data_IF_215426573264
#
_entry.id   IF_215426573264
#
_cell.length_a   1.000
_cell.length_b   1.000
_cell.length_c   1.000
_cell.angle_alpha   90.00
_cell.angle_beta   90.00
_cell.angle_gamma   90.00
#
_symmetry.space_group_name_H-M   'P 1'
#
loop_
_entity.id
_entity.type
_entity.pdbx_description
1 polymer ?
#
# COMPACT_ATOMS: atom_id res chain seq x y z
N UNK A 1 -84.83 -0.47 -3.34
CA UNK A 1 -83.57 -1.95 -2.90
C UNK A 1 -82.37 -1.90 -3.84
N UNK A 2 -81.58 -1.97 -3.72
CA UNK A 2 -80.23 -2.02 -3.78
C UNK A 2 -79.44 -3.48 -4.44
N UNK A 3 -79.21 -3.42 -5.46
CA UNK A 3 -78.36 -5.11 -5.54
C UNK A 3 -76.79 -4.41 -5.19
N UNK A 4 -75.88 -5.45 -5.16
CA UNK A 4 -74.95 -5.15 -4.32
C UNK A 4 -73.95 -5.31 -5.44
N UNK A 5 -72.41 -4.66 -5.45
CA UNK A 5 -71.08 -4.56 -5.70
C UNK A 5 -70.79 -5.58 -5.50
N UNK A 6 -69.65 -6.85 -6.18
CA UNK A 6 -69.13 -7.39 -5.28
C UNK A 6 -67.27 -6.84 -5.49
N UNK A 7 -67.01 -6.31 -4.64
CA UNK A 7 -65.29 -6.29 -4.22
C UNK A 7 -64.76 -7.34 -4.26
N UNK A 8 -63.58 -7.62 -5.38
CA UNK A 8 -62.76 -8.20 -5.54
C UNK A 8 -61.49 -7.63 -6.14
N UNK A 9 -60.25 -6.95 -5.39
CA UNK A 9 -59.09 -7.04 -5.23
C UNK A 9 -58.25 -7.34 -6.91
N UNK A 10 -57.52 -6.00 -6.82
CA UNK A 10 -56.48 -6.14 -7.44
C UNK A 10 -55.50 -5.09 -6.85
N UNK A 11 -55.26 -5.34 -5.73
CA UNK A 11 -53.97 -4.59 -5.44
C UNK A 11 -52.97 -5.51 -5.60
N UNK A 12 -52.19 -4.36 -6.81
CA UNK A 12 -50.97 -4.57 -7.54
C UNK A 12 -49.63 -4.48 -6.58
N UNK A 13 -49.91 -5.24 -6.18
CA UNK A 13 -48.16 -5.10 -5.11
C UNK A 13 -46.90 -4.75 -5.81
N UNK A 14 -46.54 -3.42 -5.79
CA UNK A 14 -45.56 -3.29 -6.15
C UNK A 14 -44.06 -3.78 -5.01
N UNK A 15 -44.19 -4.75 -5.81
CA UNK A 15 -43.18 -5.59 -4.73
C UNK A 15 -41.63 -4.84 -5.56
N UNK A 16 -40.89 -3.86 -4.96
CA UNK A 16 -39.90 -3.36 -5.25
C UNK A 16 -39.22 -4.20 -4.67
N UNK A 17 -38.06 -5.22 -5.31
CA UNK A 17 -37.10 -5.74 -5.03
C UNK A 17 -35.87 -5.08 -4.29
N UNK A 18 -36.46 -5.06 -3.16
CA UNK A 18 -35.01 -4.76 -1.90
C UNK A 18 -33.99 -5.37 -1.75
N UNK A 19 -32.92 -5.52 -2.66
CA UNK A 19 -32.36 -6.33 -2.65
C UNK A 19 -31.11 -6.62 -4.12
N UNK A 20 -30.23 -5.59 -4.27
CA UNK A 20 -28.69 -5.65 -3.45
C UNK A 20 -28.49 -4.24 -3.35
N UNK A 21 -28.64 -3.41 -3.00
CA UNK A 21 -27.90 -1.80 -2.55
C UNK A 21 -26.86 -2.12 -1.64
N UNK A 22 -26.77 -2.93 -0.74
CA UNK A 22 -25.97 -2.93 0.11
C UNK A 22 -24.54 -3.64 0.10
N UNK A 23 -25.03 -4.76 -0.48
CA UNK A 23 -23.77 -5.36 -1.15
C UNK A 23 -22.98 -5.01 -1.71
N UNK A 24 -23.47 -3.71 -2.95
CA UNK A 24 -22.94 -3.43 -3.65
C UNK A 24 -21.87 -1.65 -3.15
N UNK A 25 -22.41 -1.49 -1.66
CA UNK A 25 -22.00 -0.36 -1.19
C UNK A 25 -20.57 -0.70 -0.16
N UNK A 26 -20.55 -2.02 0.49
CA UNK A 26 -19.77 -2.32 0.94
C UNK A 26 -18.04 -2.89 0.37
N UNK A 27 -18.29 -3.52 -0.92
CA UNK A 27 -17.30 -3.63 -1.77
C UNK A 27 -16.39 -2.46 -2.65
N UNK A 28 -17.33 -1.07 -2.62
CA UNK A 28 -16.79 -0.20 -3.20
C UNK A 28 -15.76 0.53 -2.23
N UNK A 29 -15.56 0.47 -0.78
CA UNK A 29 -15.08 0.96 0.06
C UNK A 29 -13.54 0.11 0.54
N UNK A 30 -13.82 -0.92 0.63
CA UNK A 30 -12.69 -1.65 1.01
C UNK A 30 -11.55 -1.78 -0.70
N UNK A 31 -12.56 -1.99 -1.71
CA UNK A 31 -11.80 -1.60 -3.18
C UNK A 31 -11.02 -0.35 -3.25
N UNK A 32 -11.48 0.65 -2.66
CA UNK A 32 -10.86 1.73 -2.96
C UNK A 32 -9.37 2.18 -1.67
N UNK A 33 -9.43 1.60 -0.54
CA UNK A 33 -8.92 0.94 0.37
C UNK A 33 -7.64 0.29 -0.24
N UNK A 34 -7.95 -0.79 -0.93
CA UNK A 34 -7.24 -1.99 -1.25
C UNK A 34 -6.15 -0.75 -2.66
N UNK A 35 -6.96 0.31 -3.46
CA UNK A 35 -6.36 0.80 -4.33
C UNK A 35 -5.50 1.71 -3.71
N UNK A 36 -5.69 2.31 -2.46
CA UNK A 36 -4.81 3.21 -1.79
C UNK A 36 -3.35 2.58 -1.42
N UNK A 37 -3.94 1.17 -1.03
CA UNK A 37 -2.20 0.75 -0.32
C UNK A 37 -2.07 -0.19 -1.63
N UNK A 38 -2.42 -0.44 -2.72
CA UNK A 38 -1.46 -0.41 -4.10
C UNK A 38 -0.90 0.50 -4.71
N UNK A 39 -1.17 1.67 -4.37
CA UNK A 39 -0.55 3.14 -4.46
C UNK A 39 0.87 3.53 -3.71
N UNK A 40 0.38 3.30 -2.43
CA UNK A 40 1.38 3.46 -1.53
C UNK A 40 2.38 2.43 -1.32
N UNK A 41 1.96 1.43 -1.60
CA UNK A 41 3.23 0.31 -1.51
C UNK A 41 4.44 0.15 -3.11
N UNK A 42 3.21 0.93 -4.06
CA UNK A 42 3.90 0.47 -5.67
C UNK A 42 4.45 1.71 -6.10
N UNK A 43 4.44 3.21 -5.23
CA UNK A 43 5.51 4.32 -5.15
C UNK A 43 6.92 4.00 -4.43
N UNK A 44 6.54 3.51 -3.39
CA UNK A 44 7.51 2.99 -2.73
C UNK A 44 8.37 1.74 -3.67
N UNK A 45 7.82 0.89 -3.96
CA UNK A 45 8.51 -0.02 -4.82
C UNK A 45 8.93 0.79 -5.80
N UNK A 46 8.17 1.90 -6.98
CA UNK A 46 8.74 2.43 -7.88
C UNK A 46 9.86 2.79 -7.78
N UNK A 47 10.30 3.82 -6.17
CA UNK A 47 11.15 4.44 -6.55
C UNK A 47 12.59 3.67 -5.83
N UNK A 48 11.96 2.74 -5.50
CA UNK A 48 13.14 1.91 -5.32
C UNK A 48 13.84 1.30 -6.26
N UNK A 49 13.15 0.96 -7.19
CA UNK A 49 13.57 -0.13 -8.54
C UNK A 49 14.06 0.99 -9.00
N UNK A 50 14.08 2.67 -9.14
CA UNK A 50 14.53 3.54 -9.90
C UNK A 50 16.07 3.82 -9.37
N UNK A 51 16.21 3.35 -8.15
CA UNK A 51 17.49 3.43 -7.17
C UNK A 51 18.17 2.78 -7.41
N UNK A 52 17.30 1.23 -7.51
CA UNK A 52 18.57 -0.28 -7.85
C UNK A 52 18.83 -0.27 -9.15
N UNK A 53 17.81 0.37 -10.08
CA UNK A 53 18.78 0.57 -11.87
C UNK A 53 19.55 1.67 -11.99
N UNK A 54 19.20 2.57 -11.57
CA UNK A 54 21.35 3.57 -11.17
C UNK A 54 21.97 3.11 -10.27
N UNK A 55 22.33 2.17 -9.52
CA UNK A 55 23.35 1.33 -8.67
C UNK A 55 24.05 0.22 -9.75
N UNK A 56 23.36 -0.78 -10.10
CA UNK A 56 23.07 -2.07 -10.17
C UNK A 56 23.25 -2.33 -11.70
N UNK A 57 22.53 -1.11 -12.31
CA UNK A 57 22.23 -1.12 -14.05
C UNK A 57 21.58 -2.21 -14.28
N UNK A 58 21.09 -2.84 -13.55
CA UNK A 58 20.41 -3.88 -14.30
C UNK A 58 18.79 -3.86 -15.05
N UNK A 59 18.18 -4.38 -15.68
CA UNK A 59 17.91 -4.18 -17.00
C UNK A 59 16.36 -4.84 -16.19
N UNK A 60 16.27 -5.50 -15.55
CA UNK A 60 15.32 -6.33 -14.72
C UNK A 60 14.56 -5.14 -14.07
N UNK A 61 15.33 -3.61 -13.29
CA UNK A 61 14.97 -3.17 -12.32
C UNK A 61 13.83 -2.19 -13.13
N UNK A 62 14.53 -1.64 -14.56
CA UNK A 62 13.77 -1.00 -15.32
C UNK A 62 12.39 -1.85 -15.84
N UNK A 63 12.30 -3.11 -16.37
CA UNK A 63 11.50 -3.77 -16.36
C UNK A 63 10.54 -3.86 -16.02
N UNK A 64 10.67 -3.77 -14.33
CA UNK A 64 9.59 -4.11 -13.66
C UNK A 64 9.17 -2.81 -12.93
N UNK A 65 9.80 -1.33 -13.05
CA UNK A 65 9.08 -0.35 -12.86
C UNK A 65 7.86 -0.32 -13.95
N UNK A 66 8.31 -0.31 -14.88
CA UNK A 66 7.68 0.23 -16.49
C UNK A 66 5.68 -1.09 -15.86
N UNK A 67 6.26 -2.49 -15.35
CA UNK A 67 4.59 -2.95 -14.89
C UNK A 67 4.44 -2.34 -14.00
N UNK A 68 5.18 -1.88 -12.63
CA UNK A 68 4.38 -1.08 -11.90
C UNK A 68 3.86 0.27 -12.01
N UNK A 69 4.43 1.02 -12.86
CA UNK A 69 3.89 2.27 -13.39
C UNK A 69 2.81 2.33 -13.69
N UNK A 70 2.23 0.95 -14.63
CA UNK A 70 1.03 0.81 -15.32
C UNK A 70 -0.13 0.39 -14.04
N UNK A 71 0.35 -0.29 -13.03
CA UNK A 71 -0.37 -0.85 -11.82
C UNK A 71 -1.05 0.54 -11.04
N UNK A 72 0.36 1.46 -10.79
CA UNK A 72 0.21 2.58 -10.02
C UNK A 72 -1.00 3.94 -10.57
N UNK A 73 -1.01 3.60 -12.38
CA UNK A 73 -1.84 4.58 -13.56
C UNK A 73 -3.33 4.01 -13.01
N UNK A 74 -3.66 2.67 -12.56
CA UNK A 74 -4.87 1.71 -12.57
C UNK A 74 -5.26 2.55 -10.95
N UNK A 75 -4.24 2.51 -10.38
CA UNK A 75 -4.76 2.88 -8.89
C UNK A 75 -5.24 4.01 -8.52
N UNK A 76 -4.78 5.04 -9.35
CA UNK A 76 -4.94 6.29 -9.42
C UNK A 76 -6.14 6.70 -10.02
N UNK A 77 -6.28 6.04 -11.12
CA UNK A 77 -7.40 6.52 -11.96
C UNK A 77 -8.38 6.14 -11.13
N UNK A 78 -8.57 4.81 -10.02
CA UNK A 78 -9.66 4.26 -9.66
C UNK A 78 -9.78 5.45 -8.26
N UNK A 79 -8.73 6.18 -7.56
CA UNK A 79 -8.83 7.02 -6.49
C UNK A 79 -9.07 8.05 -6.74
N UNK A 80 -9.08 8.48 -8.00
CA UNK A 80 -9.49 9.77 -8.42
C UNK A 80 -11.10 10.04 -8.67
N UNK A 81 -11.78 8.97 -8.74
CA UNK A 81 -13.22 9.20 -9.01
C UNK A 81 -13.70 9.72 -7.56
N UNK A 82 -14.82 9.81 -7.08
CA UNK A 82 -15.63 10.22 -5.89
C UNK A 82 -15.63 8.96 -5.29
N UNK A 83 -14.96 8.88 -3.81
CA UNK A 83 -15.39 8.07 -2.67
C UNK A 83 -16.24 7.86 -2.08
N UNK A 84 -17.48 7.13 -1.92
CA UNK A 84 -18.01 7.14 -0.87
C UNK A 84 -18.07 6.85 0.80
N UNK A 85 -18.70 8.33 0.86
CA UNK A 85 -18.00 8.45 2.59
C UNK A 85 -17.24 8.78 3.13
N UNK A 86 -16.26 9.90 1.80
CA UNK A 86 -15.48 10.96 2.01
C UNK A 86 -15.95 12.15 1.36
N UNK A 87 -16.15 13.04 2.54
CA UNK A 87 -16.43 14.47 1.73
C UNK A 87 -16.17 15.74 2.22
N UNK A 88 -16.01 16.81 1.74
CA UNK A 88 -15.07 17.92 1.81
C UNK A 88 -13.39 17.11 1.99
N UNK A 89 -12.57 18.22 2.99
CA UNK A 89 -11.86 17.85 3.65
C UNK A 89 -10.77 16.53 2.98
N UNK A 90 -11.84 15.27 3.24
CA UNK A 90 -10.71 13.92 3.42
C UNK A 90 -10.97 13.59 1.74
N UNK A 91 -11.92 13.82 1.01
CA UNK A 91 -11.68 13.72 -0.14
C UNK A 91 -10.45 14.32 -1.45
N UNK A 92 -10.39 16.12 -0.51
CA UNK A 92 -9.44 16.71 -1.42
C UNK A 92 -7.87 15.95 -0.71
N UNK A 93 -8.15 15.74 0.64
CA UNK A 93 -6.95 15.31 1.16
C UNK A 93 -6.53 13.49 0.02
N UNK A 94 -7.53 12.73 -0.59
CA UNK A 94 -6.90 11.74 -1.05
C UNK A 94 -6.37 12.03 -2.65
N UNK A 95 -7.25 12.86 -3.59
CA UNK A 95 -6.77 13.78 -4.65
C UNK A 95 -5.81 14.17 -4.83
N UNK A 96 -5.04 15.18 -3.55
CA UNK A 96 -3.66 15.64 -3.67
C UNK A 96 -3.01 14.47 -3.42
N UNK A 97 -2.73 13.37 -2.66
CA UNK A 97 -2.22 12.37 -2.84
C UNK A 97 -1.92 11.65 -4.02
N UNK A 98 -2.98 11.34 -4.30
CA UNK A 98 -3.30 11.01 -6.43
C UNK A 98 -2.23 12.27 -6.89
N UNK A 99 -2.44 13.35 -6.98
CA UNK A 99 -1.65 14.29 -7.61
C UNK A 99 -0.07 13.90 -7.55
N UNK A 100 0.08 14.24 -6.11
CA UNK A 100 1.59 14.17 -6.18
C UNK A 100 2.23 12.79 -6.19
N UNK A 101 1.47 11.93 -6.45
CA UNK A 101 2.15 10.22 -6.73
C UNK A 101 2.07 10.82 -7.98
N UNK A 102 1.22 11.11 -9.17
CA UNK A 102 1.23 11.37 -10.48
C UNK A 102 2.73 12.43 -10.86
N UNK A 103 2.52 13.17 -10.24
CA UNK A 103 3.44 14.26 -10.06
C UNK A 103 5.36 13.33 -9.84
N UNK A 104 5.55 12.91 -8.93
CA UNK A 104 6.39 12.16 -8.44
C UNK A 104 6.82 11.11 -9.85
N UNK A 105 5.79 10.49 -10.38
CA UNK A 105 6.11 9.68 -11.28
C UNK A 105 6.26 10.16 -12.23
N UNK A 106 5.96 11.66 -13.20
CA UNK A 106 6.49 11.98 -13.75
C UNK A 106 7.97 12.40 -13.68
N UNK A 107 8.29 12.81 -12.41
CA UNK A 107 9.78 13.11 -11.90
C UNK A 107 10.66 11.89 -11.54
N UNK A 108 10.65 10.81 -11.76
CA UNK A 108 11.70 9.87 -11.43
C UNK A 108 12.95 10.67 -11.31
N UNK A 109 13.47 10.52 -12.68
CA UNK A 109 15.07 10.90 -13.21
C UNK A 109 15.57 12.12 -12.31
N UNK A 110 14.76 12.64 -11.05
CA UNK A 110 15.88 13.97 -10.36
C UNK A 110 16.50 13.36 -9.75
N UNK A 111 17.32 14.57 -8.98
CA UNK A 111 18.81 13.71 -8.02
C UNK A 111 18.31 13.13 -7.36
N UNK A 112 18.95 11.68 -6.57
CA UNK A 112 18.82 10.98 -5.64
C UNK A 112 17.84 11.77 -4.24
N UNK A 113 18.20 12.63 -3.49
CA UNK A 113 18.07 13.09 -2.68
C UNK A 113 16.62 14.17 -2.75
N UNK A 114 16.64 14.27 -3.79
CA UNK A 114 14.95 15.19 -4.05
C UNK A 114 14.11 14.12 -4.02
N UNK A 115 14.50 13.13 -4.94
CA UNK A 115 13.75 11.79 -5.43
C UNK A 115 13.31 11.35 -3.98
N UNK A 116 14.12 11.21 -2.77
CA UNK A 116 14.34 10.47 -1.55
C UNK A 116 13.20 11.01 -0.67
N UNK A 117 13.40 12.26 -1.00
CA UNK A 117 12.65 13.69 -0.23
C UNK A 117 10.96 13.70 -0.50
N UNK A 118 11.26 13.34 -1.62
CA UNK A 118 9.47 13.70 -2.17
C UNK A 118 8.81 12.32 -2.38
N UNK A 119 9.66 11.02 -2.13
CA UNK A 119 9.02 10.10 -1.87
C UNK A 119 8.55 9.74 -0.26
N UNK A 120 9.06 10.23 0.34
CA UNK A 120 8.86 10.26 1.87
C UNK A 120 7.77 11.17 2.27
N UNK A 121 7.77 12.29 1.73
CA UNK A 121 6.66 12.98 2.06
C UNK A 121 5.55 12.45 1.02
N UNK A 122 5.61 11.81 -0.07
CA UNK A 122 3.91 11.15 -0.33
C UNK A 122 3.66 10.40 0.57
N UNK A 123 4.58 9.13 0.83
CA UNK A 123 4.32 8.36 1.78
C UNK A 123 3.91 8.40 2.50
N UNK A 124 3.83 9.44 3.49
CA UNK A 124 3.46 10.41 4.69
C UNK A 124 1.55 10.46 4.27
N UNK A 125 1.75 11.03 3.26
CA UNK A 125 0.56 11.69 2.48
C UNK A 125 -0.47 10.17 2.47
N UNK A 126 0.13 9.15 1.89
CA UNK A 126 -0.56 8.11 1.25
C UNK A 126 -0.99 7.53 2.48
N UNK A 127 -0.07 7.12 3.82
CA UNK A 127 -0.26 6.94 4.91
C UNK A 127 -1.40 7.61 5.67
N UNK A 128 -2.11 8.68 5.44
CA UNK A 128 -3.02 9.34 6.21
C UNK A 128 -4.23 8.56 5.15
N UNK A 129 -3.86 8.54 3.85
CA UNK A 129 -5.15 7.99 2.99
C UNK A 129 -5.71 6.87 3.93
N UNK A 130 -4.67 5.65 3.34
CA UNK A 130 -5.16 4.58 3.85
C UNK A 130 -5.76 4.46 5.16
N UNK A 131 -5.43 4.88 6.21
CA UNK A 131 -5.93 5.25 7.52
C UNK A 131 -7.40 5.89 7.50
N UNK A 132 -7.22 6.86 6.36
CA UNK A 132 -8.83 7.60 6.43
C UNK A 132 -9.64 6.62 5.52
N UNK A 133 -9.61 5.74 4.83
CA UNK A 133 -10.07 4.75 3.68
C UNK A 133 -10.41 3.65 4.61
N UNK A 134 -9.65 3.18 5.48
CA UNK A 134 -9.81 2.21 6.82
C UNK A 134 -11.08 2.66 7.49
N UNK A 135 -11.28 4.30 7.91
CA UNK A 135 -11.44 4.48 9.02
C UNK A 135 -13.19 4.71 8.60
N UNK A 136 -13.47 5.04 7.16
CA UNK A 136 -14.86 4.99 6.71
C UNK A 136 -15.29 3.84 5.96
N UNK A 137 -14.57 2.43 6.49
CA UNK A 137 -14.79 1.24 5.68
C UNK A 137 -15.86 0.50 6.19
N UNK A 138 -16.69 -0.30 5.61
CA UNK A 138 -17.76 -0.81 6.03
C UNK A 138 -17.70 -1.93 7.28
N UNK A 139 -16.60 -2.84 6.52
CA UNK A 139 -15.91 -3.42 7.87
C UNK A 139 -14.56 -2.88 8.58
N UNK A 140 -14.38 -2.93 9.64
CA UNK A 140 -13.33 -1.49 10.56
C UNK A 140 -13.16 -2.73 10.75
N UNK A 141 -12.96 -3.92 10.98
CA UNK A 141 -11.61 -4.91 11.67
C UNK A 141 -11.13 -5.91 10.36
N UNK A 142 -11.55 -5.94 8.89
CA UNK A 142 -11.00 -6.18 7.89
C UNK A 142 -10.22 -4.84 7.27
N UNK A 143 -10.81 -3.40 7.27
CA UNK A 143 -10.22 -2.28 6.74
C UNK A 143 -8.60 -1.96 7.64
N UNK A 144 -8.96 -2.37 9.42
CA UNK A 144 -7.86 -2.40 10.14
C UNK A 144 -6.48 -3.02 9.95
N UNK A 145 -6.88 -4.41 9.46
CA UNK A 145 -5.98 -5.19 8.87
C UNK A 145 -5.72 -5.47 7.59
N UNK A 146 -6.06 -4.47 6.51
CA UNK A 146 -5.58 -4.55 5.40
C UNK A 146 -4.57 -2.78 5.41
N UNK A 147 -5.28 -2.10 6.67
CA UNK A 147 -3.59 -0.86 6.50
C UNK A 147 -2.76 -1.19 7.45
N UNK A 148 -2.96 -1.93 8.54
CA UNK A 148 -1.56 -2.97 9.08
C UNK A 148 -0.79 -3.42 7.84
N UNK A 149 -0.83 -4.27 7.22
CA UNK A 149 -0.73 -4.87 5.94
C UNK A 149 0.15 -4.41 4.87
N UNK A 150 -0.63 -2.43 4.67
CA UNK A 150 -0.20 -1.86 3.91
C UNK A 150 1.02 -1.16 4.64
N UNK A 151 1.07 -0.67 5.60
CA UNK A 151 1.82 -0.29 6.70
C UNK A 151 3.32 -1.38 6.28
N UNK A 152 2.97 -2.31 6.53
CA UNK A 152 4.38 -3.52 6.64
C UNK A 152 4.71 -3.74 5.94
N UNK A 153 3.89 -3.38 4.36
CA UNK A 153 4.47 -3.50 2.56
C UNK A 153 5.15 -2.57 2.39
N UNK A 154 4.87 -1.29 2.66
CA UNK A 154 5.47 0.05 2.35
C UNK A 154 6.92 0.23 3.22
N UNK A 155 6.69 -0.49 4.38
CA UNK A 155 7.99 -0.14 5.03
C UNK A 155 8.87 -1.15 4.63
N UNK A 156 8.87 -2.22 4.22
CA UNK A 156 9.70 -2.99 3.66
C UNK A 156 10.49 -2.97 2.30
N UNK A 157 9.69 -2.04 1.56
CA UNK A 157 10.06 -1.37 0.57
C UNK A 157 10.91 -0.15 0.47
N UNK A 158 10.32 0.88 1.89
CA UNK A 158 11.33 1.99 1.82
C UNK A 158 12.81 1.80 2.41
N UNK A 159 12.62 0.26 3.41
CA UNK A 159 14.11 0.04 3.63
C UNK A 159 14.92 -0.36 2.39
N UNK A 160 14.36 -0.58 1.77
CA UNK A 160 15.31 -1.15 0.11
C UNK A 160 15.48 0.26 -0.30
N UNK A 161 15.02 1.16 -0.46
CA UNK A 161 14.70 2.68 -1.10
C UNK A 161 16.00 3.09 -0.44
N UNK A 162 15.76 3.06 0.77
CA UNK A 162 17.37 3.64 1.92
C UNK A 162 18.91 3.14 1.37
N UNK A 163 18.42 1.84 1.14
CA UNK A 163 19.26 0.94 1.61
C UNK A 163 20.23 1.06 -0.15
N UNK A 164 19.53 1.30 -1.09
CA UNK A 164 19.68 2.19 -2.66
C UNK A 164 20.61 3.60 -2.34
N UNK A 165 19.48 4.11 -1.85
CA UNK A 165 19.85 5.85 -1.77
C UNK A 165 21.23 6.12 -1.22
N UNK A 166 21.38 5.29 0.21
CA UNK A 166 22.78 5.34 0.83
C UNK A 166 24.23 4.96 -0.29
N UNK A 167 23.75 3.90 -1.08
CA UNK A 167 24.68 3.98 -1.98
C UNK A 167 25.42 5.29 -3.50
N UNK A 168 24.07 5.55 -3.85
CA UNK A 168 24.08 6.72 -4.59
C UNK A 168 24.17 8.26 -4.24
N UNK A 169 24.25 8.05 -2.94
CA UNK A 169 24.86 9.41 -2.72
C UNK A 169 25.97 9.26 -2.45
N UNK A 170 27.08 8.42 -2.50
CA UNK A 170 28.12 8.64 -1.76
C UNK A 170 28.22 9.41 -0.51
N UNK A 171 27.63 9.58 0.01
CA UNK A 171 27.68 10.17 1.23
C UNK A 171 26.23 9.40 1.88
N UNK A 172 26.67 8.21 3.02
CA UNK A 172 25.48 8.10 3.83
C UNK A 172 25.92 9.27 4.70
N UNK A 173 24.28 9.92 4.29
CA UNK A 173 23.97 11.33 4.76
C UNK A 173 23.18 10.95 6.22
N UNK A 174 23.92 11.09 7.35
CA UNK A 174 23.19 10.77 8.54
C UNK A 174 21.69 9.92 8.72
N UNK A 175 21.18 11.16 7.63
CA UNK A 175 19.90 11.28 7.80
C UNK A 175 19.09 9.94 7.34
N UNK A 176 20.16 9.52 6.27
CA UNK A 176 19.46 7.98 5.23
C UNK A 176 19.70 7.05 6.13
N UNK A 177 20.87 7.20 7.47
CA UNK A 177 20.80 6.26 7.98
C UNK A 177 20.00 6.21 9.37
N UNK A 178 19.95 6.95 9.74
CA UNK A 178 19.00 6.87 10.56
C UNK A 178 17.29 6.99 10.52
N UNK A 179 17.42 7.17 9.31
CA UNK A 179 15.62 6.90 8.46
C UNK A 179 15.32 5.41 8.39
N UNK A 180 16.95 4.49 7.81
CA UNK A 180 16.85 3.09 7.86
C UNK A 180 16.44 2.62 9.14
N UNK A 181 17.64 2.93 10.30
CA UNK A 181 17.17 2.18 11.23
C UNK A 181 15.63 2.61 11.80
N UNK A 182 14.78 3.59 12.01
CA UNK A 182 13.91 4.14 12.49
C UNK A 182 13.05 2.97 11.32
N UNK A 183 13.25 2.81 9.98
CA UNK A 183 12.08 2.12 9.51
C UNK A 183 12.33 0.40 9.36
N UNK A 184 13.73 -0.14 10.13
CA UNK A 184 13.65 -1.30 10.47
C UNK A 184 13.25 -1.47 11.73
N UNK A 185 13.13 -0.41 12.35
CA UNK A 185 12.25 -0.60 14.03
C UNK A 185 10.69 -0.65 13.50
N UNK A 186 9.99 0.71 12.71
CA UNK A 186 8.73 0.43 12.44
C UNK A 186 8.05 -1.10 11.73
N UNK A 187 9.34 -1.21 11.18
CA UNK A 187 8.92 -2.73 10.05
C UNK A 187 8.15 -3.90 10.98
N UNK A 188 9.69 -3.98 11.88
CA UNK A 188 9.12 -4.66 13.13
C UNK A 188 7.90 -4.90 13.98
N UNK A 189 7.58 -3.68 14.58
CA UNK A 189 6.54 -3.34 15.10
C UNK A 189 5.14 -3.49 14.09
N UNK A 190 5.46 -3.32 12.73
CA UNK A 190 4.72 -3.35 12.28
C UNK A 190 3.99 -5.01 12.06
N UNK A 191 5.13 -5.86 11.77
CA UNK A 191 4.97 -7.52 11.69
C UNK A 191 4.34 -7.76 13.01
N UNK A 192 4.77 -7.60 14.35
CA UNK A 192 4.09 -7.94 15.46
C UNK A 192 2.48 -7.38 16.13
N UNK A 193 1.89 -6.31 15.39
CA UNK A 193 1.11 -5.97 14.67
C UNK A 193 -0.01 -6.81 14.42
N UNK A 194 0.76 -7.27 13.08
CA UNK A 194 -0.12 -8.13 12.13
C UNK A 194 -0.18 -9.89 12.69
N UNK A 195 0.73 -10.16 13.71
CA UNK A 195 0.75 -11.49 14.58
C UNK A 195 -0.34 -11.38 15.31
N UNK A 196 -0.84 -10.57 16.21
CA UNK A 196 -1.64 -9.85 17.15
C UNK A 196 -2.84 -9.95 16.57
N UNK A 197 -3.39 -10.52 14.76
CA UNK A 197 -4.25 -10.36 14.34
C UNK A 197 -5.19 -11.66 14.49
N UNK A 198 -6.42 -11.86 13.96
CA UNK A 198 -7.15 -13.23 13.68
C UNK A 198 -6.45 -13.62 12.15
N UNK A 199 -5.68 -14.31 12.06
CA UNK A 199 -5.59 -14.84 10.40
C UNK A 199 -6.12 -15.93 10.59
N UNK A 200 -6.27 -16.51 9.52
CA UNK A 200 -6.70 -17.87 8.97
C UNK A 200 -5.63 -18.68 8.67
N UNK A 201 -5.45 -20.10 8.20
CA UNK A 201 -4.63 -20.81 8.19
C UNK A 201 -3.46 -20.19 7.38
N UNK A 202 -3.86 -19.68 6.32
CA UNK A 202 -3.08 -19.58 5.02
C UNK A 202 -2.15 -18.34 5.18
N UNK A 203 -2.96 -16.85 6.16
CA UNK A 203 -2.50 -15.80 6.41
C UNK A 203 -1.72 -16.13 7.23
N UNK A 204 -1.54 -17.14 8.57
CA UNK A 204 -0.52 -17.15 9.52
C UNK A 204 0.77 -17.91 8.47
N UNK A 205 0.77 -18.43 7.44
CA UNK A 205 2.15 -19.65 6.74
C UNK A 205 2.49 -18.34 5.97
N UNK A 206 1.62 -17.67 5.45
CA UNK A 206 2.74 -16.19 4.55
C UNK A 206 2.66 -14.90 5.64
N UNK A 207 2.68 -14.54 6.56
CA UNK A 207 2.89 -13.95 7.87
C UNK A 207 4.49 -14.73 8.19
N UNK A 208 4.45 -15.87 8.51
CA UNK A 208 5.30 -16.84 9.05
C UNK A 208 6.50 -16.65 7.80
N UNK A 209 6.52 -16.64 6.86
CA UNK A 209 6.88 -16.43 5.31
C UNK A 209 7.72 -15.20 5.81
N UNK A 210 7.10 -14.07 5.64
CA UNK A 210 7.56 -12.66 5.85
C UNK A 210 8.56 -12.85 6.91
N UNK A 211 7.90 -13.06 8.62
CA UNK A 211 8.99 -12.93 9.78
C UNK A 211 10.36 -13.62 9.23
N UNK A 212 10.04 -14.86 8.80
CA UNK A 212 11.51 -15.62 8.09
C UNK A 212 12.48 -15.28 7.00
N UNK A 213 11.31 -13.90 6.19
CA UNK A 213 12.37 -13.15 5.05
C UNK A 213 12.75 -12.37 5.89
N UNK A 214 11.99 -11.34 7.21
CA UNK A 214 12.74 -10.35 7.75
C UNK A 214 14.14 -10.81 8.46
N UNK A 215 13.83 -11.55 8.98
CA UNK A 215 14.83 -12.34 10.35
C UNK A 215 16.27 -12.53 9.14
N UNK A 216 16.02 -13.31 8.21
CA UNK A 216 17.28 -13.04 6.89
C UNK A 216 17.60 -12.05 6.78
N UNK A 217 16.77 -11.05 6.14
CA UNK A 217 16.91 -9.31 6.06
C UNK A 217 17.70 -8.68 7.03
N UNK A 218 17.50 -9.28 8.27
CA UNK A 218 18.04 -8.03 9.52
C UNK A 218 19.73 -8.87 9.29
N UNK A 219 19.71 -10.02 9.45
CA UNK A 219 21.33 -10.27 9.70
C UNK A 219 22.29 -9.79 8.65
N UNK A 220 21.68 -9.39 7.00
CA UNK A 220 21.88 -8.42 6.28
C UNK A 220 22.57 -7.03 6.03
N UNK A 221 22.09 -6.27 7.72
CA UNK A 221 21.39 -5.09 8.01
C UNK A 221 22.47 -4.97 9.02
N UNK A 222 23.26 -3.95 8.94
CA UNK A 222 23.89 -3.67 10.51
C UNK A 222 23.11 -2.23 11.31
N UNK A 223 23.83 -2.45 12.16
CA UNK A 223 22.76 -1.45 13.36
C UNK A 223 22.24 -0.07 12.84
N UNK A 224 22.92 0.51 11.40
CA UNK A 224 22.01 1.41 11.21
C UNK A 224 20.48 0.96 10.59
N UNK A 225 20.06 -0.11 10.08
CA UNK A 225 19.58 -0.33 9.27
C UNK A 225 19.96 -0.47 7.60
N UNK A 226 21.27 0.30 7.50
CA UNK A 226 21.89 -0.37 6.05
C UNK A 226 22.48 -1.66 6.02
N UNK A 227 22.90 -2.27 4.92
CA UNK A 227 23.76 -3.11 4.60
C UNK A 227 25.04 -3.11 4.81
N UNK A 228 25.10 -4.08 5.48
CA UNK A 228 26.74 -4.65 5.95
C UNK A 228 27.55 -4.35 5.25
N UNK A 229 27.29 -4.53 4.17
CA UNK A 229 28.15 -4.61 2.65
C UNK A 229 27.53 -4.36 1.26
N UNK A 230 27.99 -3.41 0.78
CA UNK A 230 27.64 -3.00 -0.86
C UNK A 230 26.82 -4.67 -1.83
N UNK A 231 27.57 -5.57 -1.49
CA UNK A 231 27.56 -6.81 -2.53
C UNK A 231 26.37 -7.68 -2.16
N UNK A 232 25.58 -7.21 -0.69
CA UNK A 232 24.50 -7.48 0.16
C UNK A 232 23.55 -7.19 -0.59
N UNK A 233 23.49 -5.93 -1.34
CA UNK A 233 22.20 -4.66 -1.62
C UNK A 233 21.42 -5.79 -2.75
N UNK A 234 21.73 -6.67 -3.70
CA UNK A 234 20.78 -7.73 -4.26
C UNK A 234 19.98 -8.60 -3.28
N UNK A 235 19.99 -9.16 -2.55
CA UNK A 235 19.75 -9.67 -1.35
C UNK A 235 18.61 -8.54 -0.66
N UNK A 236 18.89 -7.61 -0.48
CA UNK A 236 18.29 -6.34 0.21
C UNK A 236 17.09 -6.17 -0.87
N UNK A 237 17.53 -5.95 -1.82
CA UNK A 237 16.27 -5.74 -3.02
C UNK A 237 15.42 -6.71 -3.49
N UNK A 238 16.05 -8.33 -3.50
CA UNK A 238 14.85 -8.80 -3.43
C UNK A 238 14.25 -9.52 -2.33
N UNK A 239 14.84 -9.52 -1.30
CA UNK A 239 14.06 -9.86 0.25
C UNK A 239 13.02 -9.04 0.69
N UNK A 240 13.49 -7.73 0.42
CA UNK A 240 12.33 -6.43 0.77
C UNK A 240 10.94 -6.33 -0.64
N UNK A 241 11.03 -6.90 -1.96
CA UNK A 241 10.35 -7.19 -2.82
C UNK A 241 9.51 -8.23 -2.16
N UNK A 242 9.85 -9.61 -1.73
CA UNK A 242 9.50 -10.52 -1.37
C UNK A 242 8.32 -10.03 -0.36
N UNK A 243 9.00 -9.61 0.56
CA UNK A 243 8.10 -9.21 1.47
C UNK A 243 7.00 -8.66 1.19
N UNK A 244 7.25 -7.85 0.75
CA UNK A 244 6.22 -6.24 0.36
C UNK A 244 5.00 -7.31 -0.61
N UNK A 245 5.23 -8.48 -1.55
CA UNK A 245 4.10 -9.10 -2.09
C UNK A 245 3.28 -10.21 -1.10
N UNK A 246 4.23 -10.65 -0.31
CA UNK A 246 3.59 -11.38 0.60
C UNK A 246 2.83 -10.55 1.29
N UNK A 247 2.87 -9.40 2.20
CA UNK A 247 2.14 -8.46 2.46
C UNK A 247 0.90 -8.09 1.97
N UNK A 248 0.99 -7.94 0.60
CA UNK A 248 -0.08 -7.04 -0.25
C UNK A 248 -1.17 -8.06 -0.49
N UNK A 249 -0.61 -9.66 -1.25
CA UNK A 249 -1.37 -10.92 -1.36
C UNK A 249 -2.20 -10.84 -0.35
N UNK A 250 -1.24 -10.74 1.23
CA UNK A 250 -2.79 -10.97 2.57
C UNK A 250 -3.73 -10.11 2.89
N UNK A 251 -3.26 -9.05 2.33
CA UNK A 251 -4.22 -7.72 2.37
C UNK A 251 -5.78 -7.60 0.97
N UNK A 252 -5.14 -8.80 0.25
CA UNK A 252 -6.59 -8.66 -1.18
C UNK A 252 -6.96 -10.28 -0.41
N UNK A 253 -6.83 -10.41 0.22
CA UNK A 253 -7.57 -11.84 1.01
C UNK A 253 -7.91 -12.00 1.98
N UNK A 254 -7.68 -11.08 2.59
CA UNK A 254 -8.66 -10.70 4.12
C UNK A 254 -9.57 -9.94 3.40
#
# INVERSE_FOLDING_TARGET
MSPAVPRRHLLLMLAAVTGPRVVRAQAATTDMLLQAVILRAGMERLVKLELEHRVLKQDRARLAAEKERQRLQRAMEALSAPIKGLTGRREAQVQRAVLDAGDLLANLGQPVAALVGASEALAARLGFVTTTLSGVATDPDRATLIDLLARASATALRLGKFNFAALVASAASSDVSVSAQQVSGEFRAALEAVAAQNLDERGRADLKLAQNQWLLLSHALGPTGLAKSPERLAEVATTTDRIAESMLALARRV
#
